data_IF_479178614327
#
_entry.id   IF_479178614327
#
_cell.length_a   1.000
_cell.length_b   1.000
_cell.length_c   1.000
_cell.angle_alpha   90.00
_cell.angle_beta   90.00
_cell.angle_gamma   90.00
#
_symmetry.space_group_name_H-M   'P 1'
#
loop_
_entity.id
_entity.type
_entity.pdbx_description
1 polymer ?
#
# COMPACT_ATOMS: atom_id res chain seq x y z
N UNK A 1 32.03 1.25 54.10
CA UNK A 1 31.08 1.24 52.95
C UNK A 1 31.38 0.71 51.84
N UNK A 2 30.47 -0.38 51.57
CA UNK A 2 31.15 -1.29 50.69
C UNK A 2 30.34 -1.04 49.41
N UNK A 3 30.96 -0.19 47.97
CA UNK A 3 30.26 -0.75 46.91
C UNK A 3 30.11 -2.16 46.11
N UNK A 4 29.53 -2.12 45.81
CA UNK A 4 28.82 -3.03 44.93
C UNK A 4 29.73 -2.90 43.65
N UNK A 5 30.14 -4.36 43.02
CA UNK A 5 31.02 -4.48 41.95
C UNK A 5 30.17 -4.33 41.04
N UNK A 6 30.53 -3.28 39.76
CA UNK A 6 30.22 -3.02 38.45
C UNK A 6 30.24 -4.52 37.98
N UNK A 7 29.50 -4.71 37.08
CA UNK A 7 29.20 -6.36 36.41
C UNK A 7 29.07 -5.53 34.85
N UNK A 8 30.08 -5.88 33.89
CA UNK A 8 30.45 -5.35 32.78
C UNK A 8 30.02 -6.70 32.30
N UNK A 9 28.87 -6.82 31.17
CA UNK A 9 28.23 -7.17 29.80
C UNK A 9 29.09 -7.24 29.02
N UNK A 10 29.53 -8.04 28.78
CA UNK A 10 30.51 -8.20 26.94
C UNK A 10 29.18 -8.16 26.14
N UNK A 11 28.40 -7.43 25.35
CA UNK A 11 27.69 -7.69 24.54
C UNK A 11 28.78 -8.28 22.89
N UNK A 12 28.73 -9.52 22.97
CA UNK A 12 28.78 -10.16 22.11
C UNK A 12 27.98 -9.69 20.29
N UNK A 13 28.98 -9.18 19.84
CA UNK A 13 28.29 -8.56 18.26
C UNK A 13 28.62 -10.06 17.82
N UNK A 14 27.39 -10.47 16.88
CA UNK A 14 26.82 -11.53 15.90
C UNK A 14 27.18 -10.73 14.67
N UNK A 15 28.58 -11.24 14.23
CA UNK A 15 28.86 -10.81 12.98
C UNK A 15 28.04 -11.65 12.05
N UNK A 16 26.79 -11.28 11.38
CA UNK A 16 25.77 -11.88 10.22
C UNK A 16 26.59 -11.97 9.04
N UNK A 17 27.44 -12.95 8.99
CA UNK A 17 27.27 -13.33 7.61
C UNK A 17 26.58 -13.81 6.43
N UNK A 18 26.32 -12.27 5.63
CA UNK A 18 24.94 -12.52 4.73
C UNK A 18 25.53 -13.37 3.59
N UNK A 19 25.24 -14.81 3.32
CA UNK A 19 25.11 -15.74 2.63
C UNK A 19 24.56 -14.91 1.22
N UNK A 20 25.52 -14.29 0.15
CA UNK A 20 25.21 -13.82 -1.24
C UNK A 20 24.61 -15.19 -2.09
N UNK A 21 23.81 -15.93 -1.98
CA UNK A 21 23.33 -16.77 -2.43
C UNK A 21 23.18 -15.85 -3.81
N UNK A 22 23.83 -16.01 -4.69
CA UNK A 22 23.56 -15.27 -6.24
C UNK A 22 21.94 -16.27 -6.75
N UNK A 23 20.72 -15.01 -6.66
CA UNK A 23 20.33 -15.67 -7.19
C UNK A 23 20.54 -16.26 -8.62
N UNK A 24 20.58 -17.94 -8.94
CA UNK A 24 20.50 -18.52 -10.49
C UNK A 24 19.64 -17.74 -11.30
N UNK A 25 19.42 -16.81 -12.03
CA UNK A 25 18.65 -16.32 -12.94
C UNK A 25 18.30 -17.51 -13.88
N UNK A 26 17.00 -18.13 -14.23
CA UNK A 26 16.98 -18.86 -14.77
C UNK A 26 17.41 -18.52 -16.03
N UNK A 27 18.26 -19.17 -17.25
CA UNK A 27 18.52 -18.80 -18.52
C UNK A 27 17.05 -18.71 -19.28
N UNK A 28 17.54 -17.22 -20.05
CA UNK A 28 15.93 -16.64 -20.71
C UNK A 28 15.79 -18.07 -21.57
N UNK A 29 14.92 -18.82 -21.33
CA UNK A 29 14.03 -20.00 -22.68
C UNK A 29 13.28 -19.00 -23.88
N UNK A 30 15.11 -19.20 -24.95
CA UNK A 30 14.10 -18.75 -26.20
C UNK A 30 12.84 -19.26 -26.62
N UNK A 31 11.63 -18.23 -25.92
CA UNK A 31 10.28 -18.47 -26.34
C UNK A 31 10.52 -18.01 -27.87
N UNK A 32 10.39 -18.83 -28.31
CA UNK A 32 9.93 -19.31 -30.04
C UNK A 32 8.68 -18.79 -30.12
N UNK A 33 8.82 -17.11 -30.61
CA UNK A 33 6.89 -16.37 -30.75
C UNK A 33 6.81 -16.64 -32.37
N UNK A 34 5.36 -17.46 -31.58
CA UNK A 34 4.85 -18.18 -32.74
C UNK A 34 3.72 -16.96 -32.79
N UNK A 35 4.41 -15.70 -34.22
CA UNK A 35 3.26 -14.96 -34.87
C UNK A 35 2.33 -15.65 -35.27
N UNK A 36 1.10 -15.82 -34.63
CA UNK A 36 -0.03 -15.70 -35.31
C UNK A 36 -0.47 -14.94 -36.32
N UNK A 37 -0.47 -15.08 -37.18
CA UNK A 37 -0.53 -13.95 -38.16
C UNK A 37 -1.85 -14.48 -38.63
N UNK A 38 -2.87 -13.96 -37.67
CA UNK A 38 -4.32 -14.42 -37.99
C UNK A 38 -4.49 -12.74 -39.28
N UNK A 39 -4.57 -13.44 -39.96
CA UNK A 39 -5.00 -12.66 -41.46
C UNK A 39 -6.84 -12.51 -41.37
N UNK A 40 -6.90 -11.64 -40.32
CA UNK A 40 -8.21 -10.71 -40.58
C UNK A 40 -8.33 -10.33 -41.76
N UNK A 41 -9.34 -10.54 -42.34
CA UNK A 41 -9.36 -9.85 -43.94
C UNK A 41 -10.28 -8.92 -43.31
N UNK A 42 -9.35 -7.80 -43.96
CA UNK A 42 -9.82 -6.27 -43.67
C UNK A 42 -11.18 -6.21 -44.49
N UNK A 43 -12.41 -6.71 -44.42
CA UNK A 43 -13.46 -6.47 -44.82
C UNK A 43 -13.57 -4.65 -45.14
N UNK A 44 -13.77 -4.61 -46.04
CA UNK A 44 -13.85 -3.37 -46.96
C UNK A 44 -14.96 -2.11 -46.43
N UNK A 45 -14.37 -1.08 -45.70
CA UNK A 45 -15.16 -0.39 -45.06
C UNK A 45 -16.58 0.44 -46.17
N UNK A 46 -17.60 -0.35 -45.64
CA UNK A 46 -19.04 0.75 -46.56
C UNK A 46 -19.44 1.97 -45.87
N UNK A 47 -18.58 3.01 -47.00
CA UNK A 47 -18.24 4.49 -46.73
C UNK A 47 -19.86 4.68 -46.14
N UNK A 48 -19.85 5.23 -45.21
CA UNK A 48 -21.36 5.51 -44.81
C UNK A 48 -21.61 7.11 -45.08
N UNK A 49 -23.00 7.52 -45.42
CA UNK A 49 -23.02 8.93 -45.88
C UNK A 49 -22.45 9.79 -44.61
N UNK A 50 -22.41 10.65 -45.12
CA UNK A 50 -21.30 12.13 -44.84
C UNK A 50 -22.55 12.70 -43.49
N UNK A 51 -22.68 13.02 -42.60
CA UNK A 51 -24.51 12.45 -41.88
C UNK A 51 -24.12 12.90 -40.69
N UNK A 52 -23.55 13.66 -40.00
CA UNK A 52 -23.28 14.22 -38.53
C UNK A 52 -21.94 14.51 -38.28
N UNK A 53 -21.45 16.24 -38.56
CA UNK A 53 -20.65 16.47 -37.98
C UNK A 53 -20.98 17.13 -36.35
N UNK A 54 -20.59 15.52 -35.64
CA UNK A 54 -20.98 16.21 -33.93
C UNK A 54 -20.13 17.61 -33.79
N UNK A 55 -20.62 18.51 -33.65
CA UNK A 55 -19.57 19.82 -33.04
C UNK A 55 -18.74 19.09 -32.06
N UNK A 56 -17.51 19.17 -32.69
CA UNK A 56 -16.37 18.57 -31.52
C UNK A 56 -16.98 19.76 -30.04
N UNK A 57 -17.37 19.06 -28.98
CA UNK A 57 -17.13 20.22 -27.85
C UNK A 57 -15.62 20.99 -27.79
N UNK A 58 -15.38 22.41 -28.12
CA UNK A 58 -14.63 22.71 -28.43
C UNK A 58 -14.31 22.87 -26.79
N UNK A 59 -12.90 22.07 -26.86
CA UNK A 59 -12.30 21.75 -25.22
C UNK A 59 -11.62 23.02 -24.77
N UNK A 60 -12.71 23.71 -23.93
CA UNK A 60 -12.54 25.05 -23.53
C UNK A 60 -11.30 25.08 -22.44
N UNK A 61 -10.13 25.02 -23.30
CA UNK A 61 -8.86 24.91 -21.48
C UNK A 61 -9.05 26.30 -21.32
N UNK A 62 -9.92 25.95 -20.19
CA UNK A 62 -10.13 26.32 -19.00
C UNK A 62 -8.41 27.36 -18.68
N UNK A 63 -8.20 28.06 -19.07
CA UNK A 63 -6.68 28.96 -19.13
C UNK A 63 -6.34 29.01 -17.62
N UNK A 64 -5.76 28.33 -16.25
CA UNK A 64 -5.96 28.36 -15.47
C UNK A 64 -5.10 29.21 -15.15
N UNK A 65 -5.85 30.39 -14.34
CA UNK A 65 -5.15 31.58 -14.06
C UNK A 65 -3.51 31.45 -12.96
N UNK A 66 -3.01 32.57 -13.75
CA UNK A 66 -1.29 32.08 -13.15
C UNK A 66 -1.67 31.87 -11.43
N UNK A 67 -1.07 31.01 -11.30
CA UNK A 67 -1.02 30.27 -9.98
C UNK A 67 0.01 31.10 -9.12
N UNK A 68 -0.73 31.88 -7.90
CA UNK A 68 0.58 32.67 -7.04
C UNK A 68 1.81 31.75 -6.86
N UNK A 69 2.55 32.44 -6.46
CA UNK A 69 3.49 31.61 -6.01
C UNK A 69 3.56 31.48 -4.34
N UNK A 70 3.19 30.05 -4.45
CA UNK A 70 2.99 29.48 -3.31
C UNK A 70 3.68 29.38 -1.91
N UNK A 71 3.70 30.19 -0.72
CA UNK A 71 4.67 30.42 0.30
C UNK A 71 4.83 28.93 0.39
N UNK A 72 6.11 28.28 0.42
CA UNK A 72 6.92 27.16 1.56
C UNK A 72 5.99 26.78 2.42
N UNK A 73 5.64 25.41 2.88
CA UNK A 73 5.16 25.06 3.77
C UNK A 73 6.13 25.00 5.33
N UNK A 74 5.79 25.41 6.29
CA UNK A 74 6.83 25.77 7.62
C UNK A 74 6.30 24.10 8.21
N UNK A 75 5.81 23.50 7.87
CA UNK A 75 5.15 22.28 8.84
C UNK A 75 5.08 21.57 7.63
N UNK A 76 4.70 19.87 7.84
CA UNK A 76 3.33 18.86 7.36
C UNK A 76 1.94 19.13 7.32
N UNK A 77 1.72 19.76 8.36
CA UNK A 77 0.44 20.44 8.76
C UNK A 77 0.02 21.13 7.98
N UNK A 78 0.69 21.93 7.77
CA UNK A 78 0.12 23.17 6.64
C UNK A 78 -0.07 22.51 4.96
N UNK A 79 0.65 21.24 4.69
CA UNK A 79 0.28 20.29 3.33
C UNK A 79 -0.89 20.47 3.55
N UNK A 80 -1.51 20.36 4.63
CA UNK A 80 -3.11 19.47 4.66
C UNK A 80 -4.12 20.44 4.27
N UNK A 81 -5.02 20.46 3.16
CA UNK A 81 -6.21 21.76 2.57
C UNK A 81 -7.06 21.28 3.03
N UNK A 82 -8.20 21.41 3.48
CA UNK A 82 -9.58 21.04 2.90
C UNK A 82 -9.88 19.23 3.32
N UNK A 83 -8.61 18.29 4.16
CA UNK A 83 -8.53 17.22 4.42
C UNK A 83 -8.26 16.39 3.02
N UNK A 84 -7.45 17.22 2.48
CA UNK A 84 -6.72 17.05 1.22
C UNK A 84 -5.10 17.07 1.78
N UNK A 85 -4.36 16.19 1.38
CA UNK A 85 -2.59 16.30 1.85
C UNK A 85 -2.13 16.74 -0.09
N UNK A 86 -1.62 17.44 0.08
CA UNK A 86 -0.79 18.41 -1.26
C UNK A 86 0.32 17.53 -1.30
N UNK A 87 1.11 16.45 -1.70
CA UNK A 87 1.82 15.36 -1.63
C UNK A 87 3.12 16.27 -2.42
N UNK A 88 2.91 17.12 -3.38
CA UNK A 88 4.18 18.31 -3.92
C UNK A 88 4.89 19.00 -2.88
N UNK A 89 3.62 19.72 -2.11
CA UNK A 89 3.77 20.43 -0.95
C UNK A 89 4.99 19.82 0.21
N UNK A 90 4.49 18.67 0.64
CA UNK A 90 4.99 18.09 1.51
C UNK A 90 6.47 17.64 1.28
N UNK A 91 6.50 16.54 -0.25
CA UNK A 91 7.64 16.54 -0.55
C UNK A 91 8.62 17.51 -0.27
N UNK A 92 8.61 18.51 -1.16
CA UNK A 92 9.42 19.73 -0.95
C UNK A 92 9.79 20.13 0.28
N UNK A 93 8.97 20.20 1.07
CA UNK A 93 9.43 20.34 2.93
C UNK A 93 9.93 19.09 3.09
N UNK A 94 10.16 17.98 3.33
CA UNK A 94 10.74 17.32 3.50
C UNK A 94 12.32 17.15 2.85
N UNK A 95 12.11 17.38 1.72
CA UNK A 95 13.23 17.46 0.82
C UNK A 95 13.89 18.06 1.23
N UNK A 96 13.68 19.91 1.73
CA UNK A 96 14.21 20.68 1.91
C UNK A 96 14.55 20.75 3.41
N UNK A 97 14.06 20.09 4.30
CA UNK A 97 14.77 19.73 5.48
C UNK A 97 15.62 18.20 5.70
N UNK A 98 15.84 17.88 4.78
CA UNK A 98 16.66 16.49 4.36
C UNK A 98 17.81 17.19 3.75
N UNK A 99 17.87 18.52 2.80
CA UNK A 99 19.39 19.02 2.35
C UNK A 99 19.75 20.21 3.04
N UNK A 100 18.91 20.72 4.11
CA UNK A 100 19.60 21.44 5.24
C UNK A 100 19.76 20.65 6.29
N UNK A 101 19.95 19.58 6.45
CA UNK A 101 19.94 18.39 7.55
C UNK A 101 19.27 18.71 8.82
N UNK A 102 18.09 18.99 8.88
CA UNK A 102 17.11 19.94 9.88
C UNK A 102 15.93 18.74 10.14
N UNK A 103 16.08 17.84 9.14
CA UNK A 103 14.60 16.61 9.02
C UNK A 103 15.31 15.99 10.08
N UNK A 104 13.97 15.85 11.42
CA UNK A 104 13.72 14.98 12.44
C UNK A 104 12.56 13.92 12.04
N UNK A 105 13.16 12.32 11.83
CA UNK A 105 12.16 11.39 12.39
C UNK A 105 11.42 10.80 12.80
N UNK A 106 11.71 11.64 14.36
CA UNK A 106 10.80 11.44 15.15
C UNK A 106 9.44 12.70 14.89
N UNK A 107 9.57 13.78 14.59
CA UNK A 107 8.48 14.70 14.19
C UNK A 107 8.28 14.01 12.95
N UNK A 108 8.29 13.13 11.71
CA UNK A 108 7.68 12.85 10.71
C UNK A 108 7.03 11.82 11.24
N UNK A 109 7.51 10.81 12.04
CA UNK A 109 6.62 10.15 12.47
C UNK A 109 5.76 10.03 13.47
N UNK A 110 5.14 11.38 14.33
CA UNK A 110 4.73 11.58 14.83
C UNK A 110 3.82 12.53 13.95
N UNK A 111 3.90 13.16 13.22
CA UNK A 111 3.19 13.39 11.92
C UNK A 111 1.76 12.49 11.11
N UNK A 112 2.78 11.52 10.57
CA UNK A 112 2.22 10.29 10.16
C UNK A 112 1.02 9.82 11.16
N UNK A 113 1.47 9.42 12.46
CA UNK A 113 0.26 9.30 13.12
C UNK A 113 -0.82 9.92 13.88
N UNK A 114 -0.37 11.20 13.93
CA UNK A 114 -1.18 11.84 14.09
C UNK A 114 -2.94 12.24 13.71
N UNK A 115 -4.01 12.68 14.78
CA UNK A 115 -5.34 12.47 14.02
C UNK A 115 -5.57 13.14 12.65
N UNK A 116 -4.85 14.24 12.54
CA UNK A 116 -4.80 15.06 11.78
C UNK A 116 -4.51 14.13 9.84
N UNK A 117 -3.61 13.21 9.85
CA UNK A 117 -2.96 12.77 9.21
C UNK A 117 -3.62 11.65 8.32
N UNK A 118 -4.02 10.77 9.89
CA UNK A 118 -5.12 9.85 9.86
C UNK A 118 -6.03 9.92 9.26
N UNK A 119 -6.95 11.58 9.00
CA UNK A 119 -8.16 12.02 8.74
C UNK A 119 -8.11 12.70 7.29
N UNK A 120 -6.65 12.63 6.53
CA UNK A 120 -6.64 12.97 5.11
C UNK A 120 -7.32 11.93 3.87
N UNK A 121 -8.57 12.97 3.37
CA UNK A 121 -9.38 11.65 2.45
C UNK A 121 -9.07 11.65 1.19
N UNK A 122 -7.96 12.56 1.09
CA UNK A 122 -7.17 12.80 -0.65
C UNK A 122 -6.05 13.08 -0.07
N UNK A 123 -5.06 12.54 -1.24
CA UNK A 123 -3.73 12.61 -1.34
C UNK A 123 -3.29 13.26 -2.96
N UNK A 124 -3.23 14.66 -3.21
CA UNK A 124 -2.93 15.29 -4.23
C UNK A 124 -1.57 15.36 -4.81
N UNK A 125 -1.40 14.37 -5.93
CA UNK A 125 0.67 14.68 -6.49
C UNK A 125 0.44 16.22 -8.01
N UNK A 126 -0.19 17.08 -7.51
CA UNK A 126 -0.31 18.19 -8.79
C UNK A 126 1.67 18.32 -8.37
N UNK A 127 1.81 19.02 -9.75
CA UNK A 127 3.31 19.32 -9.98
C UNK A 127 4.18 18.56 -9.79
N UNK A 128 4.49 17.51 -9.63
CA UNK A 128 5.34 16.22 -9.81
C UNK A 128 6.19 15.94 -10.70
N UNK A 129 5.42 16.94 -12.12
CA UNK A 129 6.06 16.34 -13.21
C UNK A 129 6.37 17.70 -14.04
N UNK A 130 6.51 18.61 -13.31
CA UNK A 130 6.87 20.30 -13.74
C UNK A 130 8.37 20.40 -13.11
N UNK A 131 8.86 19.22 -12.56
CA UNK A 131 10.31 19.65 -11.62
C UNK A 131 11.07 19.90 -12.80
N UNK A 132 11.34 20.96 -13.37
CA UNK A 132 12.85 20.47 -14.17
C UNK A 132 14.30 19.74 -13.73
N UNK A 133 14.72 19.74 -12.19
CA UNK A 133 15.64 19.10 -12.14
C UNK A 133 15.35 17.33 -12.20
N UNK A 134 15.73 16.20 -13.28
CA UNK A 134 15.15 14.94 -13.15
C UNK A 134 15.67 14.62 -11.39
N UNK A 135 16.80 14.68 -11.07
CA UNK A 135 17.11 14.43 -9.85
C UNK A 135 16.55 15.04 -8.54
N UNK A 136 16.38 15.79 -8.64
CA UNK A 136 15.21 16.61 -7.45
C UNK A 136 13.32 15.85 -8.14
N UNK A 137 13.36 15.50 -9.05
CA UNK A 137 12.10 15.02 -9.13
C UNK A 137 11.87 14.07 -8.51
N UNK A 138 13.11 12.57 -9.30
CA UNK A 138 13.11 11.78 -8.67
C UNK A 138 12.95 11.60 -6.90
N UNK A 139 13.61 12.29 -5.82
CA UNK A 139 13.38 12.31 -4.65
C UNK A 139 12.27 12.89 -4.30
N UNK A 140 11.32 14.08 -5.05
CA UNK A 140 10.42 14.57 -4.54
C UNK A 140 9.48 12.98 -4.44
N UNK A 141 9.15 12.89 -5.70
CA UNK A 141 8.41 11.02 -5.94
C UNK A 141 8.51 10.18 -4.63
N UNK A 142 10.06 9.82 -4.34
CA UNK A 142 10.24 9.06 -3.47
C UNK A 142 9.91 9.86 -1.96
N UNK A 143 9.83 10.84 -1.33
CA UNK A 143 8.82 11.17 -0.12
C UNK A 143 7.43 11.37 -0.48
N UNK A 144 6.91 11.64 -1.73
CA UNK A 144 5.39 11.49 -1.88
C UNK A 144 5.10 9.97 -1.88
N UNK A 145 5.61 8.97 -2.38
CA UNK A 145 5.26 7.82 -2.63
C UNK A 145 4.99 6.97 -0.70
N UNK A 146 6.24 7.87 -0.10
CA UNK A 146 6.58 7.30 1.46
C UNK A 146 5.49 7.86 2.20
N UNK A 147 5.21 9.13 2.02
CA UNK A 147 3.99 9.81 2.91
C UNK A 147 2.73 8.44 2.47
N UNK A 148 2.33 8.49 1.06
CA UNK A 148 1.21 7.85 0.73
C UNK A 148 1.16 6.21 1.25
N UNK A 149 2.31 5.91 1.49
CA UNK A 149 2.38 4.39 1.89
C UNK A 149 2.27 4.76 3.59
N UNK A 150 3.31 5.44 4.18
CA UNK A 150 3.25 5.45 5.50
C UNK A 150 1.50 6.00 6.05
N UNK A 151 0.98 6.70 5.67
CA UNK A 151 -0.36 7.24 6.39
C UNK A 151 -1.35 6.34 6.62
N UNK A 152 -1.64 5.33 5.51
CA UNK A 152 -2.66 4.60 5.70
C UNK A 152 -2.05 3.21 6.84
N UNK A 153 -0.76 2.85 6.51
CA UNK A 153 -0.03 1.94 6.99
C UNK A 153 -0.30 2.44 8.78
N UNK A 154 -0.25 3.86 9.44
CA UNK A 154 -0.59 4.29 10.44
C UNK A 154 -2.35 4.21 11.10
N UNK A 155 -2.80 4.45 9.92
CA UNK A 155 -4.67 4.51 10.33
C UNK A 155 -4.56 3.30 10.38
N UNK A 156 -4.20 2.28 9.79
CA UNK A 156 -4.69 1.02 9.37
C UNK A 156 -3.84 0.38 11.03
N UNK A 157 -3.07 0.32 11.52
CA UNK A 157 -2.47 -0.13 13.12
C UNK A 157 -3.26 0.65 13.91
N UNK A 158 -3.49 1.67 13.92
CA UNK A 158 -4.67 2.11 14.61
C UNK A 158 -6.13 1.86 15.14
N UNK A 159 -6.31 1.46 13.52
CA UNK A 159 -7.26 0.39 13.90
C UNK A 159 -7.59 -0.73 14.35
N UNK A 160 -6.51 -1.63 14.15
CA UNK A 160 -6.22 -2.84 14.89
C UNK A 160 -6.08 -3.11 16.35
N UNK A 161 -5.38 -1.93 16.92
CA UNK A 161 -5.39 -1.63 18.20
C UNK A 161 -6.95 -1.45 18.85
N UNK A 162 -7.77 -0.90 17.99
CA UNK A 162 -9.22 -0.33 18.96
C UNK A 162 -9.81 -2.03 18.82
N UNK A 163 -10.10 -2.30 17.99
CA UNK A 163 -10.42 -4.20 17.65
C UNK A 163 -10.20 -5.25 18.98
N UNK A 164 -8.84 -5.24 18.71
CA UNK A 164 -8.21 -5.77 20.06
C UNK A 164 -8.79 -5.26 21.83
N UNK A 165 -8.82 -4.17 21.92
CA UNK A 165 -9.59 -2.89 22.68
C UNK A 165 -10.90 -4.36 23.28
N UNK A 166 -11.21 -3.74 22.29
CA UNK A 166 -12.98 -4.00 22.07
C UNK A 166 -13.34 -5.54 22.62
N UNK A 167 -12.24 -6.64 21.60
CA UNK A 167 -12.38 -7.92 22.30
C UNK A 167 -12.36 -8.23 23.95
N UNK A 168 -10.77 -7.32 24.44
CA UNK A 168 -11.17 -7.63 25.51
C UNK A 168 -12.14 -7.17 26.76
N UNK A 169 -12.86 -6.14 26.21
CA UNK A 169 -14.32 -5.83 27.17
C UNK A 169 -15.36 -6.35 26.90
N UNK A 170 -14.99 -6.94 25.84
CA UNK A 170 -16.60 -8.12 25.23
C UNK A 170 -16.51 -9.09 26.26
N UNK A 171 -15.93 -9.32 27.41
CA UNK A 171 -15.63 -10.85 28.17
C UNK A 171 -16.36 -10.24 29.74
N UNK A 172 -17.47 -10.09 29.74
CA UNK A 172 -17.88 -10.25 30.87
C UNK A 172 -17.71 -11.71 31.48
N UNK A 173 -17.43 -12.16 32.06
CA UNK A 173 -17.21 -12.83 33.39
C UNK A 173 -18.87 -13.30 33.88
N UNK A 174 -19.03 -14.21 32.90
CA UNK A 174 -20.16 -15.16 33.07
C UNK A 174 -19.20 -16.72 32.16
N UNK A 175 -18.45 -16.97 33.73
CA UNK A 175 -18.31 -18.44 33.45
C UNK A 175 -19.67 -18.98 33.96
N UNK A 176 -20.26 -19.27 33.05
CA UNK A 176 -21.52 -19.80 32.96
C UNK A 176 -20.94 -21.46 32.62
N UNK A 177 -20.43 -21.88 34.15
CA UNK A 177 -20.50 -23.34 34.21
C UNK A 177 -21.38 -23.86 33.45
N UNK A 178 -21.33 -24.10 31.83
CA UNK A 178 -21.76 -25.21 31.08
C UNK A 178 -21.56 -26.40 31.65
N UNK A 179 -22.07 -26.70 33.05
CA UNK A 179 -22.09 -28.11 33.09
C UNK A 179 -22.50 -28.96 32.00
N UNK A 180 -21.29 -29.16 31.20
CA UNK A 180 -21.83 -30.38 30.50
C UNK A 180 -21.89 -32.02 30.83
N UNK A 181 -23.60 -32.11 30.88
CA UNK A 181 -23.93 -33.01 31.14
C UNK A 181 -23.60 -34.41 30.41
N UNK A 182 -22.44 -35.15 30.27
CA UNK A 182 -22.37 -36.10 29.53
C UNK A 182 -23.37 -36.74 29.00
N UNK A 183 -23.86 -36.31 27.12
CA UNK A 183 -24.76 -37.16 26.68
C UNK A 183 -23.72 -38.08 25.75
N UNK A 184 -23.08 -38.95 26.50
CA UNK A 184 -22.66 -40.42 25.59
C UNK A 184 -24.14 -40.95 25.55
N UNK A 185 -24.48 -40.38 24.55
CA UNK A 185 -25.36 -41.50 23.21
C UNK A 185 -25.11 -41.18 21.97
N UNK A 186 -23.78 -42.34 21.52
CA UNK A 186 -24.31 -43.61 20.89
C UNK A 186 -24.72 -42.71 19.41
N UNK A 187 -24.72 -42.40 18.22
CA UNK A 187 -24.75 -42.72 17.07
C UNK A 187 -23.72 -43.15 16.16
N UNK A 188 -23.22 -44.00 16.54
CA UNK A 188 -22.89 -45.33 15.62
C UNK A 188 -23.54 -45.79 14.41
N UNK A 189 -23.39 -46.13 13.32
CA UNK A 189 -23.68 -45.84 11.86
C UNK A 189 -24.66 -45.20 11.37
N UNK A 190 -23.48 -43.94 10.54
CA UNK A 190 -24.07 -44.05 9.20
C UNK A 190 -23.02 -43.10 8.33
N UNK A 191 -22.01 -43.75 7.93
CA UNK A 191 -21.06 -43.32 7.21
C UNK A 191 -20.11 -44.63 6.84
N UNK A 192 -20.90 -45.07 6.07
CA UNK A 192 -20.05 -46.57 5.13
C UNK A 192 -20.76 -47.09 4.67
N UNK A 193 -20.91 -45.85 2.89
CA UNK A 193 -21.66 -46.56 1.68
C UNK A 193 -21.94 -44.96 0.82
N UNK A 194 -20.82 -44.77 0.33
CA UNK A 194 -20.91 -44.39 -1.27
C UNK A 194 -19.28 -43.60 -1.39
N UNK A 195 -18.55 -44.90 -1.20
CA UNK A 195 -16.80 -45.01 -2.67
C UNK A 195 -17.46 -46.26 -3.15
N UNK A 196 -17.86 -46.55 -4.31
CA UNK A 196 -17.63 -47.51 -5.26
C UNK A 196 -18.88 -47.32 -6.26
N UNK A 197 -18.34 -46.31 -7.10
CA UNK A 197 -18.80 -46.23 -8.47
C UNK A 197 -18.47 -45.02 -9.53
N UNK A 198 -17.20 -45.41 -10.30
CA UNK A 198 -16.74 -44.67 -10.91
C UNK A 198 -15.31 -45.22 -11.63
N UNK A 199 -15.75 -46.59 -11.91
CA UNK A 199 -14.37 -46.28 -12.78
C UNK A 199 -14.86 -48.05 -14.11
N UNK A 200 -15.73 -47.14 -15.04
CA UNK A 200 -15.43 -48.58 -15.94
C UNK A 200 -16.47 -47.73 -17.16
N UNK A 201 -15.87 -46.86 -18.06
CA UNK A 201 -16.01 -46.51 -19.53
C UNK A 201 -15.14 -45.26 -20.49
N UNK A 202 -13.55 -46.55 -20.75
CA UNK A 202 -13.51 -45.27 -22.23
C UNK A 202 -12.48 -46.97 -22.52
N UNK A 203 -12.85 -47.41 -22.91
CA UNK A 203 -12.08 -48.34 -24.49
C UNK A 203 -12.87 -48.62 -25.51
N UNK A 204 -13.37 -47.86 -26.26
CA UNK A 204 -14.04 -48.12 -28.23
C UNK A 204 -13.25 -46.59 -29.13
#
# INVERSE_FOLDING_TARGET
MHHPPVVYTSVTSRSSTYSKSHPLYPEPVEEEYIILSNETGIQAQQELPVGNIHERPEFNFHEELPRQPERPAQSLHECIVDGTLHMDRAAKFIFDQKQQRTFNQATYNEFVRSDLATKVQNMKFDLLDEIQDPTSAIWLNLYANRLQGDIPNARHAKLCRRVDLVEKDALPSSQQRIIVKNCEKEVDHQCRSSIREGQNSSSN
#
